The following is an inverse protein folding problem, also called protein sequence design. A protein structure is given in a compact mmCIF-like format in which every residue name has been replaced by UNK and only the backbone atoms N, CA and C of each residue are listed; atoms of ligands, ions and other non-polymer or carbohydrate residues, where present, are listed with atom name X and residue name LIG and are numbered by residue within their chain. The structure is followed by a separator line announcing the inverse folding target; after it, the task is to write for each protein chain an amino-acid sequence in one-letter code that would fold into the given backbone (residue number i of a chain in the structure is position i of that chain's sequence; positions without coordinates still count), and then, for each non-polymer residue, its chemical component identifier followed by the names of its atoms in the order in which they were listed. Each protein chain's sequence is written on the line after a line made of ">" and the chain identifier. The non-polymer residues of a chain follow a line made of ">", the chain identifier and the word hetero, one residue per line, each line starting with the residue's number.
data_IF_240334426990
#
_entry.id   IF_240334426990
#
_cell.length_a   1.000
_cell.length_b   1.000
_cell.length_c   1.000
_cell.angle_alpha   90.00
_cell.angle_beta   90.00
_cell.angle_gamma   90.00
#
_symmetry.space_group_name_H-M   'P 1'
#
loop_
_entity.id
_entity.type
_entity.pdbx_description
1 polymer ?
#
# COMPACT_ATOMS: atom_id res chain seq x y z
N UNK A 1 11.43 -3.35 23.04
CA UNK A 1 12.62 -3.88 22.64
C UNK A 1 10.98 -4.47 20.66
N UNK A 2 11.75 -3.80 19.73
CA UNK A 2 10.98 -3.55 18.53
C UNK A 2 11.16 -4.58 17.72
N UNK A 3 10.07 -5.74 17.79
CA UNK A 3 10.46 -7.23 16.91
C UNK A 3 10.93 -7.10 15.54
N UNK A 4 12.25 -8.02 15.68
CA UNK A 4 12.95 -8.00 14.22
C UNK A 4 12.09 -7.65 12.45
N UNK A 5 10.99 -8.92 13.03
CA UNK A 5 10.19 -8.55 11.61
C UNK A 5 9.21 -7.25 11.53
N UNK A 6 9.28 -6.66 12.37
CA UNK A 6 8.53 -5.44 12.51
C UNK A 6 9.37 -4.64 11.37
N UNK A 7 10.87 -4.51 12.17
CA UNK A 7 11.79 -3.86 11.78
C UNK A 7 12.16 -4.38 10.34
N UNK A 8 12.31 -5.32 9.81
CA UNK A 8 12.70 -5.89 8.09
C UNK A 8 11.58 -5.61 7.49
N UNK A 9 9.89 -5.44 8.13
CA UNK A 9 8.94 -4.82 7.30
C UNK A 9 8.83 -3.65 7.03
N UNK A 10 9.53 -2.66 7.84
CA UNK A 10 9.61 -0.92 7.69
C UNK A 10 10.35 -1.05 6.90
N UNK A 11 12.10 -1.45 7.19
CA UNK A 11 13.11 -1.02 6.13
C UNK A 11 12.56 -1.43 4.65
N UNK A 12 11.79 -2.95 4.36
CA UNK A 12 11.30 -3.00 3.17
C UNK A 12 10.47 -2.31 2.55
N UNK A 13 9.21 -1.66 3.36
CA UNK A 13 8.17 -0.85 3.15
C UNK A 13 8.61 0.52 2.41
N UNK A 14 9.87 0.85 3.46
CA UNK A 14 10.80 2.43 2.69
C UNK A 14 11.83 2.17 1.45
N UNK A 15 11.91 0.97 1.49
CA UNK A 15 12.50 0.95 0.64
C UNK A 15 12.03 1.01 -1.17
N UNK A 16 10.62 0.00 -1.01
CA UNK A 16 9.88 0.23 -1.78
C UNK A 16 9.03 1.59 -2.22
N UNK A 17 8.74 2.64 -1.24
CA UNK A 17 8.38 3.94 -1.62
C UNK A 17 9.31 4.91 -1.73
N UNK A 18 10.25 4.49 -1.89
CA UNK A 18 11.14 5.65 -2.30
C UNK A 18 11.66 4.80 -4.04
N UNK A 19 11.38 3.32 -4.38
CA UNK A 19 11.58 3.41 -5.53
C UNK A 19 10.27 3.37 -6.33
N UNK A 20 8.88 4.35 -5.64
CA UNK A 20 8.11 4.43 -6.49
C UNK A 20 7.51 5.87 -6.31
N UNK A 21 8.32 6.77 -5.33
CA UNK A 21 7.87 7.93 -5.05
C UNK A 21 8.26 8.61 -6.52
N UNK A 22 9.37 8.32 -7.44
CA UNK A 22 10.13 9.47 -8.87
C UNK A 22 8.77 9.29 -9.44
N UNK A 23 8.14 7.62 -9.71
CA UNK A 23 7.17 7.31 -10.74
C UNK A 23 5.69 8.04 -10.42
N UNK A 24 6.05 8.59 -8.80
CA UNK A 24 4.47 9.59 -9.09
C UNK A 24 4.42 10.77 -8.12
N UNK A 25 6.21 11.25 -7.89
CA UNK A 25 5.73 12.80 -7.73
C UNK A 25 4.94 13.50 -8.03
N UNK A 26 4.81 13.82 -10.00
CA UNK A 26 4.30 14.41 -10.88
C UNK A 26 2.75 14.38 -10.33
N UNK A 27 2.44 12.80 -10.22
CA UNK A 27 1.06 13.01 -10.24
C UNK A 27 0.15 12.68 -9.04
N UNK A 28 0.97 12.61 -7.93
CA UNK A 28 0.15 12.66 -6.43
C UNK A 28 0.12 13.74 -5.63
N UNK A 29 0.79 14.74 -5.54
CA UNK A 29 0.89 16.27 -5.81
C UNK A 29 -1.18 16.55 -5.98
N UNK A 30 -1.10 16.20 -7.47
CA UNK A 30 -2.22 16.98 -7.95
C UNK A 30 -3.55 15.83 -7.80
N UNK A 31 -3.43 14.79 -7.46
CA UNK A 31 -4.22 13.52 -7.06
C UNK A 31 -5.04 14.03 -5.86
N UNK A 32 -6.28 14.23 -5.86
CA UNK A 32 -7.32 14.42 -5.00
C UNK A 32 -7.39 13.44 -3.57
N UNK A 33 -7.48 14.22 -2.41
CA UNK A 33 -7.51 13.05 -1.34
C UNK A 33 -9.01 12.19 -1.61
N UNK A 34 -10.14 12.32 -2.39
CA UNK A 34 -11.24 11.60 -2.05
C UNK A 34 -10.57 10.62 -3.22
N UNK A 35 -9.64 10.41 -4.39
CA UNK A 35 -9.22 9.45 -5.09
C UNK A 35 -8.00 8.13 -4.41
N UNK A 36 -7.70 9.07 -4.03
CA UNK A 36 -6.57 8.23 -2.89
C UNK A 36 -7.12 7.39 -1.75
N UNK A 37 -8.65 7.86 -1.53
CA UNK A 37 -9.41 7.40 -0.43
C UNK A 37 -10.02 6.02 -1.13
N UNK A 38 -10.88 6.55 -2.42
CA UNK A 38 -11.42 5.52 -3.79
C UNK A 38 -10.04 4.40 -4.05
N UNK A 39 -9.50 4.62 -3.95
CA UNK A 39 -7.96 3.58 -4.45
C UNK A 39 -7.89 2.78 -3.26
N UNK A 40 -7.75 3.33 -2.23
CA UNK A 40 -6.90 2.67 -1.15
C UNK A 40 -8.77 1.33 -0.90
N UNK A 41 -9.45 2.09 -0.81
CA UNK A 41 -10.73 0.88 -0.19
C UNK A 41 -10.85 -0.31 -1.50
N UNK A 42 -10.09 0.35 -3.08
CA UNK A 42 -10.33 -1.04 -4.03
C UNK A 42 -9.55 -2.28 -3.24
N UNK A 43 -7.72 -1.72 -2.88
CA UNK A 43 -7.48 -2.71 -2.23
C UNK A 43 -7.35 -3.00 -1.35
N UNK A 44 -8.46 -3.13 -0.25
CA UNK A 44 -9.08 -3.47 0.84
C UNK A 44 -10.04 -4.83 0.11
N UNK A 45 -10.74 -4.00 -0.58
CA UNK A 45 -12.03 -5.00 -1.45
C UNK A 45 -10.87 -5.91 -2.08
N UNK A 46 -9.80 -5.91 -2.71
CA UNK A 46 -9.20 -7.23 -3.22
C UNK A 46 -8.67 -7.88 -2.62
N UNK A 47 -8.04 -7.49 -1.25
CA UNK A 47 -7.43 -8.44 -0.33
C UNK A 47 -8.69 -9.28 0.07
N UNK A 48 -10.04 -8.58 0.49
CA UNK A 48 -11.10 -9.54 1.39
C UNK A 48 -12.01 -10.29 0.25
N UNK A 49 -11.95 -9.80 -0.79
CA UNK A 49 -12.20 -10.82 -2.14
C UNK A 49 -11.01 -12.20 -2.12
N UNK A 50 -10.18 -12.27 -2.26
CA UNK A 50 -9.21 -12.90 -2.32
C UNK A 50 -9.06 -13.43 -0.80
N UNK A 51 -9.09 -13.27 0.36
CA UNK A 51 -9.45 -13.93 1.93
C UNK A 51 -10.65 -14.94 1.63
N UNK A 52 -11.95 -14.28 1.38
CA UNK A 52 -12.99 -15.07 1.18
C UNK A 52 -12.91 -16.20 -0.03
N UNK A 53 -12.33 -16.16 -1.11
CA UNK A 53 -12.06 -17.00 -1.93
C UNK A 53 -11.46 -18.85 -1.78
N UNK A 54 -10.88 -18.54 -0.35
CA UNK A 54 -9.77 -19.50 0.11
C UNK A 54 -8.83 -20.25 -0.65
N UNK A 55 -8.42 -19.82 -1.99
CA UNK A 55 -7.12 -19.84 -2.96
C UNK A 55 -6.24 -19.34 -2.03
N UNK A 56 -5.19 -20.37 -1.54
CA UNK A 56 -4.02 -19.76 -0.87
C UNK A 56 -2.56 -19.39 -1.67
N UNK A 57 -3.42 -19.73 -3.38
CA UNK A 57 -2.37 -18.93 -4.19
C UNK A 57 -1.86 -17.88 -4.37
N UNK A 58 -2.69 -17.22 -4.25
CA UNK A 58 -2.67 -15.47 -4.16
C UNK A 58 -2.14 -14.40 -3.10
N UNK A 59 -1.40 -15.05 -2.11
CA UNK A 59 -0.55 -14.49 -1.01
C UNK A 59 0.18 -13.09 -1.63
N UNK A 60 0.92 -13.38 -3.17
CA UNK A 60 1.70 -12.34 -3.85
C UNK A 60 0.49 -11.17 -4.14
N UNK A 61 -0.88 -11.62 -4.81
CA UNK A 61 -1.86 -10.48 -4.63
C UNK A 61 -2.20 -9.61 -3.45
N UNK A 62 -2.47 -10.44 -2.51
CA UNK A 62 -2.52 -9.85 -1.17
C UNK A 62 -1.77 -8.70 -0.18
N UNK A 63 0.21 -9.64 -0.72
CA UNK A 63 0.88 -8.80 -0.58
C UNK A 63 1.49 -7.47 -0.93
N UNK A 64 0.64 -7.74 -2.68
CA UNK A 64 1.09 -6.00 -3.22
C UNK A 64 -0.46 -5.37 -3.18
N UNK A 65 -1.46 -5.66 -2.95
CA UNK A 65 -2.51 -4.81 -2.20
C UNK A 65 -1.87 -4.08 -0.84
N UNK A 66 -1.39 -4.52 0.20
CA UNK A 66 -0.89 -4.30 1.09
C UNK A 66 -0.06 -3.47 1.18
N UNK A 67 1.09 -3.38 0.38
CA UNK A 67 2.23 -2.45 -0.41
C UNK A 67 1.33 -1.13 -0.87
N UNK A 68 0.51 -1.15 -1.80
CA UNK A 68 -0.39 -0.24 -2.61
C UNK A 68 -1.12 0.51 -1.32
N UNK A 69 -1.95 -0.18 -0.28
CA UNK A 69 -2.45 0.59 1.19
C UNK A 69 -1.32 1.60 1.28
N UNK A 70 -0.13 0.97 2.42
CA UNK A 70 0.37 1.70 2.60
C UNK A 70 1.40 2.93 2.05
N UNK A 71 1.08 2.56 1.01
CA UNK A 71 1.82 3.84 -0.30
C UNK A 71 0.42 4.55 -0.33
N UNK A 72 -0.54 4.54 -0.13
CA UNK A 72 -1.52 5.48 0.35
C UNK A 72 -1.98 6.31 1.00
N UNK A 73 -1.68 5.30 2.50
CA UNK A 73 -1.42 6.01 3.43
C UNK A 73 -0.49 7.00 3.95
N UNK A 74 0.94 6.58 3.24
CA UNK A 74 1.93 7.30 3.57
C UNK A 74 1.33 8.83 2.62
N UNK A 75 0.76 8.88 1.00
CA UNK A 75 0.33 9.94 0.54
C UNK A 75 -0.67 10.57 0.89
N UNK A 76 -1.73 10.07 1.72
CA UNK A 76 -2.96 11.04 2.38
C UNK A 76 -2.00 11.17 3.73
N UNK A 77 -0.95 10.71 4.38
CA UNK A 77 -0.66 11.41 5.66
C UNK A 77 0.31 13.04 5.43
N UNK A 78 1.29 12.84 4.43
CA UNK A 78 1.77 14.12 3.69
C UNK A 78 0.71 15.25 3.14
N UNK A 79 -0.74 14.96 2.81
CA UNK A 79 -1.23 15.91 2.14
C UNK A 79 -2.41 16.38 3.54
N UNK A 80 -2.55 15.74 4.70
CA UNK A 80 -3.46 16.51 5.78
C UNK A 80 -2.40 17.15 6.17
#
# INVERSE_FOLDING_TARGET
>A
MVKEGLLNFVKKMEKVLKEKEPKYENNWENIPIGELRTKMNEQIKNISTILMSGVTWDKKKVKRSLVHIANYCYFMHNKI
#
